data_IF_705228259441
#
_entry.id   IF_705228259441
#
_cell.length_a   1.000
_cell.length_b   1.000
_cell.length_c   1.000
_cell.angle_alpha   90.00
_cell.angle_beta   90.00
_cell.angle_gamma   90.00
#
_symmetry.space_group_name_H-M   'P 1'
#
loop_
_entity.id
_entity.type
_entity.pdbx_description
1 polymer ?
#
# COMPACT_ATOMS: atom_id res chain seq x y z
N UNK A 1 3.83 4.72 12.85
CA UNK A 1 4.83 4.72 11.59
C UNK A 1 4.16 4.57 10.41
N UNK A 2 4.43 4.84 9.13
CA UNK A 2 3.48 4.40 7.89
C UNK A 2 5.08 4.09 6.94
N UNK A 3 4.93 2.84 6.08
CA UNK A 3 6.11 2.90 5.39
C UNK A 3 5.38 2.67 3.81
N UNK A 4 6.08 2.98 2.77
CA UNK A 4 5.51 3.38 1.43
C UNK A 4 6.50 1.86 0.91
N UNK A 5 6.50 0.93 0.21
CA UNK A 5 6.86 -0.12 -0.34
C UNK A 5 7.52 0.74 -1.70
N UNK A 6 7.98 0.37 -2.69
CA UNK A 6 8.05 0.43 -4.07
C UNK A 6 9.01 1.84 -3.55
N UNK A 7 9.45 2.43 -5.72
CA UNK A 7 10.28 4.06 -5.60
C UNK A 7 9.70 5.06 -5.40
N UNK A 8 9.53 5.71 -4.77
CA UNK A 8 9.15 7.46 -4.85
C UNK A 8 8.41 7.72 -3.78
N UNK A 9 7.99 8.89 -3.04
CA UNK A 9 7.11 9.05 -2.05
C UNK A 9 5.92 8.99 -2.24
N UNK A 10 4.64 8.35 -1.43
CA UNK A 10 3.76 7.81 -2.28
C UNK A 10 2.99 9.08 -1.42
N UNK A 11 1.96 10.07 -1.81
CA UNK A 11 0.98 10.99 -1.32
C UNK A 11 -0.17 10.36 -0.42
N UNK A 12 -0.07 9.13 -0.69
CA UNK A 12 -0.97 8.14 0.09
C UNK A 12 -0.41 7.97 1.52
N UNK A 13 0.27 8.38 1.89
CA UNK A 13 1.37 8.36 3.16
C UNK A 13 1.87 10.08 3.77
N UNK A 14 1.48 10.57 2.96
CA UNK A 14 1.75 12.09 3.67
C UNK A 14 1.44 12.73 4.59
N UNK A 15 1.70 13.11 5.63
CA UNK A 15 1.61 13.52 7.15
C UNK A 15 2.50 14.52 7.92
N UNK A 16 1.80 15.83 8.09
CA UNK A 16 3.04 16.49 8.73
C UNK A 16 3.60 15.83 9.75
N UNK A 17 3.18 14.58 10.47
CA UNK A 17 3.67 14.35 11.85
C UNK A 17 4.24 12.87 11.72
N UNK A 18 4.49 12.16 10.43
CA UNK A 18 4.71 10.86 10.16
C UNK A 18 5.72 11.12 9.11
N UNK A 19 6.83 10.48 9.56
CA UNK A 19 7.91 10.26 8.45
C UNK A 19 7.70 8.85 7.20
N UNK A 20 7.07 9.23 6.68
CA UNK A 20 7.03 7.59 5.53
C UNK A 20 8.32 7.83 4.79
N UNK A 21 9.17 6.46 4.63
CA UNK A 21 9.85 6.16 3.57
C UNK A 21 9.44 5.07 2.82
N UNK A 22 9.97 5.48 1.62
CA UNK A 22 9.88 4.84 0.58
C UNK A 22 11.09 3.38 0.09
N UNK A 23 10.92 1.94 0.05
CA UNK A 23 11.62 1.28 0.49
C UNK A 23 11.52 0.17 -1.37
N UNK A 24 12.73 0.26 -1.19
CA UNK A 24 13.19 -0.85 -2.65
C UNK A 24 12.86 -2.37 -2.08
N UNK A 25 11.88 -2.85 -2.26
CA UNK A 25 11.54 -4.46 -2.31
C UNK A 25 12.51 -5.27 -2.71
N UNK A 26 13.00 -4.75 -3.55
CA UNK A 26 13.90 -5.87 -4.40
C UNK A 26 15.46 -6.53 -3.56
N UNK A 27 15.50 -5.52 -2.89
CA UNK A 27 16.79 -5.70 -2.06
C UNK A 27 16.12 -6.02 -0.16
N UNK A 28 14.72 -6.53 -0.31
CA UNK A 28 14.60 -6.98 1.22
C UNK A 28 14.13 -5.50 2.00
N UNK A 29 14.18 -4.43 1.49
CA UNK A 29 14.41 -3.51 2.08
C UNK A 29 15.93 -2.91 2.73
N UNK A 30 16.27 -3.44 2.29
CA UNK A 30 18.23 -3.02 3.18
C UNK A 30 18.47 -2.14 2.30
N UNK A 31 19.41 -0.90 2.85
CA UNK A 31 19.96 -0.31 2.42
C UNK A 31 21.17 0.81 3.05
N UNK A 32 22.32 0.35 2.57
CA UNK A 32 22.47 0.61 1.00
C UNK A 32 22.91 -1.23 1.31
N UNK A 33 22.61 -1.37 0.01
CA UNK A 33 23.54 -3.13 -0.65
C UNK A 33 24.73 -3.03 -1.42
N UNK A 34 25.98 -3.43 -0.50
CA UNK A 34 27.46 -3.61 -1.09
C UNK A 34 27.54 -5.47 -0.99
N UNK A 35 28.50 -5.54 -2.48
CA UNK A 35 29.51 -6.94 -1.51
C UNK A 35 30.54 -6.64 -0.76
N UNK A 36 30.88 -5.79 -0.64
CA UNK A 36 32.16 -6.01 0.22
C UNK A 36 31.48 -4.89 1.79
N UNK A 37 31.59 -5.99 2.53
CA UNK A 37 31.08 -5.63 4.36
C UNK A 37 32.28 -4.41 4.91
N UNK A 38 33.15 -4.70 4.22
CA UNK A 38 33.93 -3.54 4.70
C UNK A 38 33.33 -2.33 4.17
N UNK A 39 33.02 -1.90 2.86
CA UNK A 39 33.09 -0.97 2.40
C UNK A 39 31.53 -0.44 3.06
N UNK A 40 30.58 -1.80 3.03
CA UNK A 40 29.33 -1.02 3.96
C UNK A 40 29.56 -0.79 4.94
N UNK A 41 30.31 -1.15 5.84
CA UNK A 41 30.44 -1.01 7.10
C UNK A 41 30.93 0.49 7.40
N UNK A 42 31.87 1.45 6.53
CA UNK A 42 32.14 2.21 6.59
C UNK A 42 31.44 3.32 5.66
N UNK A 43 30.68 3.08 4.87
CA UNK A 43 29.57 3.93 4.72
C UNK A 43 28.37 3.84 5.52
N UNK A 44 28.15 2.83 6.03
CA UNK A 44 27.23 3.16 6.81
C UNK A 44 27.56 4.38 8.41
N UNK A 45 28.82 4.01 8.62
CA UNK A 45 29.61 4.76 9.53
C UNK A 45 29.11 6.54 9.46
N UNK A 46 29.76 6.22 7.97
CA UNK A 46 29.95 7.83 7.18
C UNK A 46 28.67 8.62 7.81
N UNK A 47 27.82 7.70 7.45
CA UNK A 47 26.20 8.42 6.87
C UNK A 47 25.68 8.42 8.39
N UNK A 48 25.52 7.46 9.09
CA UNK A 48 25.43 7.63 10.50
C UNK A 48 25.96 9.06 11.20
N UNK A 49 27.63 9.26 11.03
CA UNK A 49 28.09 10.51 11.20
C UNK A 49 27.33 11.79 11.03
N UNK A 50 26.96 11.64 9.70
CA UNK A 50 25.90 12.70 8.52
C UNK A 50 24.52 12.67 9.14
N UNK A 51 24.29 11.89 10.14
CA UNK A 51 22.60 11.90 10.07
C UNK A 51 22.50 12.71 11.76
N UNK A 52 23.71 12.44 12.20
CA UNK A 52 23.75 13.35 14.32
C UNK A 52 23.27 14.60 13.56
N UNK A 53 22.03 15.37 14.62
CA UNK A 53 21.97 16.31 14.61
C UNK A 53 23.10 17.45 14.69
N UNK A 54 22.81 18.89 14.38
CA UNK A 54 24.01 19.60 14.64
C UNK A 54 23.35 20.87 14.99
N UNK A 55 23.55 22.00 16.43
CA UNK A 55 23.61 23.02 16.98
C UNK A 55 23.13 24.17 15.84
N UNK A 56 24.03 24.18 15.11
CA UNK A 56 24.36 25.11 13.96
C UNK A 56 23.28 24.37 12.98
N UNK A 57 22.21 23.76 12.48
CA UNK A 57 21.80 23.06 11.72
C UNK A 57 20.61 24.58 11.52
N UNK A 58 20.33 24.34 10.10
CA UNK A 58 19.22 25.27 9.37
C UNK A 58 17.94 24.51 9.13
N UNK A 59 16.55 24.70 9.38
CA UNK A 59 15.38 23.56 9.13
C UNK A 59 15.83 22.97 8.15
N UNK A 60 16.53 22.95 6.63
CA UNK A 60 16.55 22.45 6.07
C UNK A 60 17.47 21.35 6.71
N UNK A 61 18.51 21.29 6.76
CA UNK A 61 19.77 20.72 7.46
C UNK A 61 18.68 19.45 8.78
N UNK A 62 18.18 19.98 9.42
CA UNK A 62 17.56 19.88 10.12
C UNK A 62 16.71 18.29 10.09
N UNK A 63 16.11 18.77 8.82
CA UNK A 63 14.81 17.71 8.27
C UNK A 63 15.68 16.36 7.26
N UNK A 64 16.59 17.04 6.16
CA UNK A 64 17.67 16.34 5.53
C UNK A 64 18.57 15.12 6.89
N UNK A 65 19.10 15.16 7.50
CA UNK A 65 19.94 14.51 8.48
C UNK A 65 18.78 13.49 9.43
N UNK A 66 17.41 14.14 9.80
CA UNK A 66 16.24 13.83 9.85
C UNK A 66 15.97 12.19 9.23
N UNK A 67 15.49 12.78 8.19
CA UNK A 67 15.69 11.64 7.20
C UNK A 67 16.39 10.92 7.04
N UNK A 68 17.64 11.17 6.83
CA UNK A 68 19.00 9.77 6.63
C UNK A 68 19.18 9.19 7.92
N UNK A 69 18.51 9.83 9.14
CA UNK A 69 18.68 9.03 10.45
C UNK A 69 17.06 8.28 10.31
N UNK A 70 16.58 8.61 9.89
CA UNK A 70 15.11 7.47 9.63
C UNK A 70 15.22 6.24 8.89
N UNK A 71 15.83 6.52 7.43
CA UNK A 71 16.12 5.38 6.60
C UNK A 71 17.13 4.62 7.30
N UNK A 72 18.26 5.16 8.00
CA UNK A 72 18.94 4.11 8.56
C UNK A 72 18.67 3.41 9.35
N UNK A 73 18.00 4.00 10.71
CA UNK A 73 17.34 3.00 11.40
C UNK A 73 16.24 1.89 10.57
N UNK A 74 15.29 2.35 9.65
CA UNK A 74 14.68 1.26 9.33
C UNK A 74 15.86 0.16 8.24
N UNK A 75 16.86 0.72 7.92
CA UNK A 75 17.83 -0.41 7.02
C UNK A 75 18.24 -1.21 8.35
N UNK A 76 18.57 -1.05 9.33
CA UNK A 76 18.86 -1.70 10.40
C UNK A 76 17.62 -2.42 11.09
N UNK A 77 16.54 -2.26 11.32
CA UNK A 77 15.08 -2.76 11.21
C UNK A 77 15.46 -3.95 10.17
N UNK A 78 15.06 -3.50 9.09
CA UNK A 78 14.96 -4.48 7.90
C UNK A 78 16.21 -5.82 7.89
N UNK A 79 17.18 -5.34 8.40
CA UNK A 79 18.40 -6.97 8.68
C UNK A 79 18.08 -7.49 9.41
N UNK A 80 16.91 -7.25 10.72
CA UNK A 80 16.68 -8.34 11.74
C UNK A 80 15.40 -8.90 11.70
N UNK A 81 14.21 -8.48 9.98
CA UNK A 81 13.49 -9.11 10.36
C UNK A 81 13.18 -10.32 9.95
N UNK A 82 12.12 -11.56 10.22
CA UNK A 82 12.20 -12.57 10.09
C UNK A 82 11.95 -13.17 8.60
N UNK A 83 12.69 -14.11 8.21
CA UNK A 83 12.28 -14.14 6.85
C UNK A 83 10.26 -14.52 6.78
N UNK A 84 10.69 -14.09 5.05
CA UNK A 84 8.77 -14.32 4.71
C UNK A 84 8.90 -15.87 4.15
N UNK A 85 7.45 -16.40 4.27
CA UNK A 85 6.87 -17.50 3.83
C UNK A 85 7.88 -17.36 2.47
N UNK A 86 7.69 -18.71 1.74
CA UNK A 86 8.13 -18.99 0.41
C UNK A 86 6.84 -18.83 -0.19
N UNK A 87 6.68 -19.05 -1.42
CA UNK A 87 5.43 -19.10 -2.28
C UNK A 87 5.13 -17.20 -3.03
N UNK A 88 5.77 -16.83 -2.53
CA UNK A 88 4.73 -15.19 -3.22
C UNK A 88 5.84 -15.39 -4.82
N UNK A 89 4.98 -14.59 -5.82
CA UNK A 89 5.34 -14.59 -7.17
C UNK A 89 6.77 -14.01 -7.43
N UNK A 90 7.18 -13.95 -8.58
CA UNK A 90 8.38 -12.71 -8.77
C UNK A 90 8.00 -11.82 -9.70
N UNK A 91 6.82 -11.53 -9.27
CA UNK A 91 6.13 -10.13 -9.47
C UNK A 91 6.71 -8.79 -8.61
N UNK A 92 6.33 -7.78 -9.07
CA UNK A 92 6.57 -6.28 -8.26
C UNK A 92 5.53 -6.23 -7.10
N UNK A 93 4.12 -6.53 -6.75
CA UNK A 93 3.86 -7.02 -5.90
C UNK A 93 4.05 -7.87 -5.07
N UNK A 94 4.06 -9.73 -5.77
CA UNK A 94 4.95 -10.26 -4.82
C UNK A 94 5.75 -10.21 -3.69
N UNK A 95 7.04 -9.31 -4.29
CA UNK A 95 8.07 -9.33 -3.67
C UNK A 95 8.10 -7.88 -2.83
N UNK A 96 6.62 -7.20 -2.93
CA UNK A 96 6.44 -5.77 -2.27
C UNK A 96 5.60 -6.70 -0.55
N UNK A 97 4.98 -7.03 -0.60
CA UNK A 97 4.09 -8.13 -0.17
C UNK A 97 4.58 -8.99 0.97
N UNK A 98 6.01 -9.69 0.14
CA UNK A 98 6.71 -10.29 0.96
C UNK A 98 7.18 -9.68 2.29
N UNK A 99 8.36 -8.39 1.57
CA UNK A 99 8.36 -7.66 2.82
C UNK A 99 7.54 -7.12 3.75
N UNK A 100 6.07 -6.71 3.39
CA UNK A 100 5.54 -6.14 4.23
C UNK A 100 4.44 -6.93 5.18
N UNK A 101 5.09 -8.29 5.27
CA UNK A 101 4.70 -9.82 6.19
C UNK A 101 5.91 -9.82 6.78
N UNK A 102 6.85 -9.46 6.40
CA UNK A 102 8.54 -9.60 7.46
C UNK A 102 8.14 -7.89 8.22
N UNK A 103 8.05 -7.19 7.75
CA UNK A 103 7.82 -5.94 8.47
C UNK A 103 6.83 -6.20 9.69
N UNK A 104 5.58 -6.76 8.63
CA UNK A 104 4.32 -6.65 10.02
C UNK A 104 4.68 -7.72 10.93
N UNK A 105 5.61 -8.67 11.32
CA UNK A 105 5.90 -9.75 11.97
C UNK A 105 6.54 -9.58 12.89
N UNK A 106 7.02 -7.83 13.33
CA UNK A 106 7.60 -7.01 14.54
C UNK A 106 7.08 -5.76 14.64
N UNK A 107 6.44 -6.77 16.00
CA UNK A 107 5.60 -5.48 16.45
C UNK A 107 6.52 -4.45 17.43
N UNK A 108 7.40 -4.30 17.38
CA UNK A 108 8.32 -3.18 18.14
C UNK A 108 8.39 -2.26 17.45
N UNK A 109 8.20 -1.86 16.43
CA UNK A 109 8.45 -0.87 15.61
C UNK A 109 7.58 0.59 15.31
N UNK A 110 6.31 -0.29 15.84
CA UNK A 110 5.04 0.47 15.77
C UNK A 110 4.71 0.97 14.72
N UNK A 111 4.49 -0.08 13.71
CA UNK A 111 4.74 0.26 11.92
C UNK A 111 2.58 0.00 11.69
N UNK A 112 2.05 1.07 11.08
CA UNK A 112 0.26 0.94 11.32
C UNK A 112 -0.03 0.96 10.18
N UNK A 113 0.64 1.30 9.02
CA UNK A 113 0.41 1.27 7.32
C UNK A 113 0.98 0.91 6.72
N UNK A 114 1.24 -0.19 5.85
CA UNK A 114 2.16 -0.43 4.84
C UNK A 114 1.61 -0.08 3.57
N UNK A 115 1.84 0.84 2.90
CA UNK A 115 1.06 1.30 1.43
C UNK A 115 2.03 0.23 0.47
N UNK A 116 1.79 0.04 -0.23
CA UNK A 116 2.07 -0.88 -1.76
C UNK A 116 1.18 -0.69 -2.73
N UNK A 117 2.36 -0.16 -3.40
CA UNK A 117 1.86 0.10 -4.78
C UNK A 117 1.90 -1.21 -5.71
N UNK A 118 1.12 -1.45 -6.66
CA UNK A 118 0.79 -2.37 -7.74
C UNK A 118 1.89 -1.79 -8.89
N UNK A 119 2.60 -1.65 -9.19
CA UNK A 119 3.37 -0.99 -10.71
C UNK A 119 3.12 -1.64 -11.61
N UNK A 120 1.71 -2.32 -11.83
CA UNK A 120 1.23 -3.38 -12.99
C UNK A 120 0.71 -2.33 -14.46
N UNK A 121 0.82 -2.73 -15.36
CA UNK A 121 -0.27 -1.43 -16.25
C UNK A 121 -1.38 -1.86 -16.18
N UNK A 122 -2.33 -1.46 -15.12
CA UNK A 122 -3.86 -1.67 -15.08
C UNK A 122 -4.64 -0.39 -16.05
N UNK A 123 -3.82 0.45 -16.72
CA UNK A 123 -3.70 1.32 -17.90
C UNK A 123 -4.13 0.57 -19.44
N UNK A 124 -4.97 -0.03 -19.66
CA UNK A 124 -5.62 -1.10 -20.72
C UNK A 124 -6.22 -0.50 -21.81
N UNK A 125 -5.53 0.29 -22.61
CA UNK A 125 -6.50 0.99 -23.43
C UNK A 125 -6.30 -0.10 -24.53
N UNK A 126 -5.95 -1.11 -24.74
CA UNK A 126 -5.87 -2.16 -25.82
C UNK A 126 -5.75 -3.26 -25.02
N UNK A 127 -6.41 -4.64 -25.86
CA UNK A 127 -6.44 -6.07 -25.84
C UNK A 127 -7.06 -5.74 -24.11
N UNK A 128 -7.71 -5.34 -23.19
CA UNK A 128 -7.78 -5.67 -21.85
C UNK A 128 -8.61 -6.77 -21.48
N UNK A 129 -9.56 -7.43 -22.28
CA UNK A 129 -9.83 -8.56 -21.96
C UNK A 129 -8.64 -9.78 -21.05
N UNK A 130 -7.33 -9.81 -22.26
CA UNK A 130 -5.87 -10.82 -21.43
C UNK A 130 -5.80 -9.86 -20.86
N UNK A 131 -4.90 -8.59 -21.12
CA UNK A 131 -4.33 -8.04 -20.32
C UNK A 131 -4.81 -8.05 -18.68
N UNK A 132 -5.89 -7.68 -18.68
CA UNK A 132 -6.84 -7.67 -17.12
C UNK A 132 -6.87 -9.06 -15.95
N UNK A 133 -6.81 -10.33 -16.96
CA UNK A 133 -6.95 -11.55 -16.77
C UNK A 133 -5.63 -11.78 -15.75
N UNK A 134 -4.42 -11.65 -16.90
CA UNK A 134 -3.31 -11.81 -16.30
C UNK A 134 -2.72 -10.54 -14.92
N UNK A 135 -3.36 -9.31 -15.03
CA UNK A 135 -3.06 -8.37 -14.26
C UNK A 135 -3.73 -9.09 -12.89
N UNK A 136 -5.27 -9.47 -12.79
CA UNK A 136 -6.02 -9.88 -11.77
C UNK A 136 -5.79 -11.19 -11.45
N UNK A 137 -4.43 -12.57 -12.12
CA UNK A 137 -3.91 -13.00 -11.49
C UNK A 137 -2.69 -12.55 -10.77
N UNK A 138 -2.01 -11.79 -11.01
CA UNK A 138 -0.93 -11.69 -9.96
C UNK A 138 -1.10 -11.11 -8.47
N UNK A 139 -2.57 -10.16 -8.73
CA UNK A 139 -2.97 -9.31 -7.51
C UNK A 139 -3.51 -10.73 -7.19
N UNK A 140 -4.22 -12.16 -7.35
CA UNK A 140 -4.87 -12.93 -6.85
C UNK A 140 -3.39 -13.69 -6.13
N UNK A 141 -2.38 -14.55 -7.07
CA UNK A 141 -1.44 -15.20 -6.04
C UNK A 141 -0.47 -14.09 -5.38
N UNK A 142 -0.48 -13.06 -5.51
CA UNK A 142 0.16 -11.94 -4.41
C UNK A 142 -0.38 -12.05 -3.20
N UNK A 143 -1.83 -11.98 -3.23
CA UNK A 143 -2.45 -11.69 -2.26
C UNK A 143 -2.52 -12.81 -1.24
N UNK A 144 -2.93 -14.02 -2.05
CA UNK A 144 -2.91 -15.37 -1.73
C UNK A 144 -1.82 -16.00 -0.67
N UNK A 145 -0.21 -15.33 -1.51
CA UNK A 145 0.51 -16.01 -0.78
C UNK A 145 1.12 -14.69 0.54
N UNK A 146 0.53 -13.47 0.60
CA UNK A 146 0.59 -12.93 1.26
C UNK A 146 -0.32 -13.24 2.96
N UNK A 147 -1.55 -13.46 2.15
CA UNK A 147 -2.50 -13.95 3.93
C UNK A 147 -1.97 -15.53 3.94
N UNK A 148 -1.84 -16.31 3.17
CA UNK A 148 -1.07 -17.49 3.78
C UNK A 148 0.02 -17.27 4.85
N UNK A 149 0.95 -16.13 4.81
CA UNK A 149 2.67 -15.54 5.77
C UNK A 149 1.87 -15.24 6.89
N UNK A 150 0.91 -14.33 6.80
CA UNK A 150 0.25 -13.65 7.99
C UNK A 150 -0.23 -15.05 8.52
N UNK A 151 -1.63 -15.49 8.24
CA UNK A 151 -1.97 -16.69 9.15
C UNK A 151 -0.58 -17.42 9.46
N UNK A 152 0.30 -17.53 8.99
CA UNK A 152 1.41 -18.70 9.76
C UNK A 152 1.93 -17.63 10.68
N UNK A 153 1.77 -16.62 10.58
CA UNK A 153 2.43 -15.28 11.75
C UNK A 153 1.41 -15.55 12.96
N UNK A 154 0.56 -15.91 12.39
CA UNK A 154 -1.04 -15.60 13.48
C UNK A 154 -1.15 -14.10 13.59
N UNK A 155 -1.18 -13.40 12.57
CA UNK A 155 -1.64 -11.67 11.61
C UNK A 155 -2.93 -11.82 11.49
N UNK A 156 -3.83 -12.59 11.05
CA UNK A 156 -4.80 -12.81 10.36
C UNK A 156 -5.76 -11.78 10.73
N UNK A 157 -6.27 -11.33 12.46
CA UNK A 157 -6.99 -10.53 12.88
C UNK A 157 -6.33 -9.13 12.87
N UNK A 158 -4.88 -9.31 12.86
CA UNK A 158 -4.31 -7.99 13.20
C UNK A 158 -4.10 -7.07 11.48
N UNK A 159 -4.63 -7.70 10.43
CA UNK A 159 -4.35 -6.95 9.50
C UNK A 159 -5.61 -6.65 9.02
N UNK A 160 -5.99 -5.74 7.86
CA UNK A 160 -6.55 -5.22 7.18
C UNK A 160 -6.07 -4.46 5.81
N UNK A 161 -6.42 -5.87 4.58
CA UNK A 161 -5.80 -5.12 3.58
C UNK A 161 -7.28 -4.61 2.55
N UNK A 162 -6.18 -3.07 2.80
CA UNK A 162 -7.29 -2.60 1.59
C UNK A 162 -6.62 -2.00 0.28
N UNK A 163 -7.10 -3.14 -0.81
CA UNK A 163 -7.07 -2.98 -2.20
C UNK A 163 -7.90 -1.89 -3.18
N UNK A 164 -7.24 -1.08 -3.36
CA UNK A 164 -8.26 -0.15 -4.34
C UNK A 164 -7.49 0.35 -5.28
N UNK A 165 -8.30 1.07 -6.93
CA UNK A 165 -7.65 1.88 -7.80
C UNK A 165 -8.31 3.25 -7.86
N UNK A 166 -7.26 4.15 -8.62
CA UNK A 166 -7.30 5.75 -8.71
C UNK A 166 -8.56 5.76 -9.94
N UNK A 167 -8.65 4.89 -10.59
CA UNK A 167 -10.19 5.16 -11.71
C UNK A 167 -10.64 3.62 -12.02
N UNK A 168 -11.44 3.32 -12.64
CA UNK A 168 -12.11 2.49 -13.16
C UNK A 168 -12.32 2.45 -14.51
N UNK A 169 -12.78 1.57 -15.28
CA UNK A 169 -13.22 1.42 -16.92
C UNK A 169 -14.49 1.40 -17.35
N UNK A 170 -14.55 2.33 -18.20
CA UNK A 170 -16.10 2.17 -18.92
C UNK A 170 -16.43 0.89 -19.45
N UNK A 171 -17.92 0.69 -19.98
CA UNK A 171 -18.17 0.21 -19.83
C UNK A 171 -18.36 -0.21 -21.67
N UNK A 172 -18.28 0.74 -23.08
CA UNK A 172 -18.31 0.59 -24.18
C UNK A 172 -16.32 0.15 -23.73
N UNK A 173 -16.59 -0.46 -25.18
CA UNK A 173 -15.28 -1.11 -25.30
C UNK A 173 -14.41 -0.11 -26.41
N UNK A 174 -13.23 0.86 -26.84
CA UNK A 174 -12.77 0.91 -27.86
C UNK A 174 -12.36 0.32 -29.12
N UNK A 175 -12.07 0.84 -30.03
CA UNK A 175 -11.94 0.18 -31.47
C UNK A 175 -10.96 -0.84 -31.42
N UNK A 176 -9.95 -0.89 -30.04
CA UNK A 176 -8.56 -1.52 -30.03
C UNK A 176 -8.55 -2.94 -29.15
N UNK A 177 -9.94 -3.43 -28.85
CA UNK A 177 -10.65 -4.21 -27.86
C UNK A 177 -9.88 -4.06 -26.39
N UNK A 178 -9.85 -2.47 -26.40
CA UNK A 178 -9.39 -2.08 -25.05
C UNK A 178 -10.62 -0.87 -24.11
N UNK A 179 -10.65 -0.45 -22.91
CA UNK A 179 -11.12 0.36 -22.45
C UNK A 179 -10.61 1.24 -22.02
N UNK A 180 -11.22 2.59 -22.13
CA UNK A 180 -11.26 4.48 -21.73
C UNK A 180 -11.24 4.31 -20.10
N UNK A 181 -10.41 4.98 -19.63
CA UNK A 181 -10.61 5.46 -18.22
C UNK A 181 -12.30 5.73 -17.52
N UNK A 182 -12.16 4.96 -16.72
CA UNK A 182 -13.34 5.16 -15.83
C UNK A 182 -13.65 5.62 -14.42
N UNK A 183 -14.96 6.42 -14.07
CA UNK A 183 -15.00 7.14 -13.16
C UNK A 183 -15.60 6.29 -11.72
N UNK A 184 -15.68 5.09 -12.28
CA UNK A 184 -16.01 3.79 -10.62
C UNK A 184 -15.46 2.56 -10.98
N UNK A 185 -15.08 2.46 -9.68
CA UNK A 185 -14.25 0.93 -10.34
C UNK A 185 -14.71 -0.14 -8.77
N UNK A 186 -14.11 -0.92 -8.51
CA UNK A 186 -14.65 -1.89 -6.58
C UNK A 186 -13.04 -1.83 -6.21
N UNK A 187 -13.62 -1.30 -5.11
CA UNK A 187 -12.58 -1.58 -3.64
C UNK A 187 -12.84 -3.16 -3.26
N UNK A 188 -11.64 -3.68 -2.57
CA UNK A 188 -11.33 -4.46 -2.00
C UNK A 188 -11.11 -4.37 -0.95
N UNK A 189 -11.33 -5.36 0.45
CA UNK A 189 -11.02 -5.20 2.11
C UNK A 189 -11.01 -6.92 2.29
N UNK A 190 -10.06 -7.11 2.72
CA UNK A 190 -10.03 -8.51 3.15
C UNK A 190 -8.77 -8.32 4.57
N UNK A 191 -9.27 -9.27 5.62
CA UNK A 191 -9.44 -9.58 6.81
C UNK A 191 -10.13 -10.47 7.61
N UNK A 192 -10.02 -9.12 9.20
CA UNK A 192 -11.47 -9.56 9.88
C UNK A 192 -12.59 -8.70 9.40
N UNK A 193 -12.75 -9.15 8.20
CA UNK A 193 -14.20 -8.31 7.82
C UNK A 193 -15.33 -9.49 7.50
N UNK A 194 -16.72 -8.95 7.20
CA UNK A 194 -17.66 -9.73 7.18
C UNK A 194 -17.85 -9.83 5.25
N UNK A 195 -18.02 -11.30 5.15
CA UNK A 195 -17.78 -11.69 3.76
C UNK A 195 -18.82 -11.19 2.74
N UNK A 196 -18.72 -10.60 1.80
CA UNK A 196 -19.79 -10.01 0.59
C UNK A 196 -19.70 -9.07 -0.20
N UNK A 197 -20.66 -8.05 -0.94
CA UNK A 197 -20.52 -7.22 -1.84
C UNK A 197 -21.02 -6.18 -1.14
N UNK A 198 -20.89 -4.77 -0.23
CA UNK A 198 -21.22 -3.93 0.13
C UNK A 198 -21.57 -2.46 -0.77
N UNK A 199 -22.48 -2.06 -0.46
CA UNK A 199 -22.78 -1.07 -1.97
C UNK A 199 -23.89 -1.90 -2.95
N UNK A 200 -24.34 -0.99 -3.74
CA UNK A 200 -24.95 -1.87 -4.98
C UNK A 200 -24.37 -1.98 -5.59
N UNK A 201 -24.35 -3.19 -6.94
CA UNK A 201 -23.98 -3.34 -8.41
C UNK A 201 -24.24 -2.54 -8.87
N UNK A 202 -23.41 -2.02 -9.38
CA UNK A 202 -23.86 -0.34 -10.68
C UNK A 202 -24.35 -1.10 -11.77
N UNK A 203 -25.24 -0.13 -12.30
CA UNK A 203 -26.31 -0.66 -14.15
C UNK A 203 -24.78 -0.52 -14.62
N UNK A 204 -24.78 -1.54 -15.79
CA UNK A 204 -23.90 -1.12 -16.81
C UNK A 204 -24.82 -0.94 -17.96
N UNK A 205 -26.13 -0.37 -17.84
CA UNK A 205 -26.83 0.29 -18.70
C UNK A 205 -27.31 1.80 -18.59
N UNK A 206 -27.32 2.26 -16.94
CA UNK A 206 -27.66 3.65 -16.41
C UNK A 206 -26.31 4.72 -16.39
N UNK A 207 -25.46 4.70 -17.17
CA UNK A 207 -24.02 5.35 -17.38
C UNK A 207 -24.66 7.22 -16.83
N UNK A 208 -23.48 7.65 -16.71
CA UNK A 208 -23.12 9.09 -16.67
C UNK A 208 -23.23 9.57 -18.01
N UNK A 209 -23.25 11.43 -17.87
CA UNK A 209 -23.19 11.65 -19.07
C UNK A 209 -21.77 11.32 -20.12
N UNK A 210 -20.80 10.94 -19.39
CA UNK A 210 -19.85 10.63 -20.31
C UNK A 210 -19.67 8.94 -20.19
N UNK A 211 -20.14 8.10 -20.10
CA UNK A 211 -20.16 6.65 -20.63
C UNK A 211 -20.17 5.98 -19.35
N UNK A 212 -19.67 6.87 -17.96
CA UNK A 212 -19.23 5.84 -16.64
C UNK A 212 -19.92 5.31 -15.95
N UNK A 213 -19.62 4.25 -15.56
CA UNK A 213 -20.39 4.00 -14.34
C UNK A 213 -20.76 4.64 -13.25
N UNK A 214 -21.64 4.66 -12.52
CA UNK A 214 -22.04 5.87 -11.52
C UNK A 214 -21.99 4.83 -10.20
N UNK A 215 -20.88 5.34 -9.50
CA UNK A 215 -20.42 5.15 -8.17
C UNK A 215 -21.83 4.35 -7.16
N UNK A 216 -22.07 3.54 -6.72
CA UNK A 216 -22.97 3.30 -5.70
C UNK A 216 -22.43 3.41 -4.49
N UNK A 217 -21.32 3.37 -4.27
CA UNK A 217 -20.97 3.77 -2.83
C UNK A 217 -19.67 4.86 -3.09
N UNK A 218 -19.61 6.04 -2.51
CA UNK A 218 -18.28 7.17 -2.73
C UNK A 218 -16.88 6.77 -1.95
N UNK A 219 -16.07 7.18 -2.55
CA UNK A 219 -14.28 6.58 -2.07
C UNK A 219 -14.27 7.09 -0.56
N UNK A 220 -15.30 8.41 -0.30
CA UNK A 220 -15.59 9.20 1.01
C UNK A 220 -15.78 8.10 2.11
N UNK A 221 -16.81 7.28 1.87
CA UNK A 221 -17.30 6.18 2.26
C UNK A 221 -16.76 5.09 2.61
N UNK A 222 -15.76 4.93 1.63
CA UNK A 222 -14.78 3.45 1.70
C UNK A 222 -14.13 4.18 2.65
N UNK A 223 -13.49 5.35 2.50
CA UNK A 223 -12.65 5.63 3.73
C UNK A 223 -12.91 6.04 5.19
N UNK A 224 -14.31 6.38 5.12
CA UNK A 224 -14.91 6.57 6.41
C UNK A 224 -14.96 5.13 7.11
N UNK A 225 -15.42 4.15 6.39
CA UNK A 225 -15.73 3.19 7.39
C UNK A 225 -14.21 1.97 8.16
N UNK A 226 -12.92 2.70 6.98
CA UNK A 226 -12.09 2.04 7.67
C UNK A 226 -11.08 2.97 8.65
N UNK A 227 -11.65 4.37 8.76
CA UNK A 227 -11.04 5.49 9.90
C UNK A 227 -12.16 5.18 11.25
N UNK A 228 -13.61 4.84 10.66
CA UNK A 228 -14.53 4.01 11.86
C UNK A 228 -13.99 2.63 12.14
N UNK A 229 -14.23 2.18 11.73
CA UNK A 229 -14.35 0.46 11.91
C UNK A 229 -12.86 -0.46 12.46
N UNK A 230 -12.09 0.52 11.90
CA UNK A 230 -10.72 -0.19 11.96
C UNK A 230 -9.75 0.51 12.75
N UNK A 231 -9.57 2.25 12.48
CA UNK A 231 -8.76 2.60 13.59
C UNK A 231 -9.39 3.73 14.63
N UNK A 232 -10.76 3.00 14.30
CA UNK A 232 -11.09 3.80 15.96
C UNK A 232 -11.69 5.69 15.60
N UNK A 233 -11.39 5.77 14.94
CA UNK A 233 -11.18 7.70 14.21
C UNK A 233 -12.51 7.90 13.95
N UNK A 234 -12.93 9.00 14.23
CA UNK A 234 -13.84 9.84 13.60
C UNK A 234 -14.00 10.08 12.56
N UNK A 235 -14.71 9.58 11.44
CA UNK A 235 -14.18 9.93 9.90
C UNK A 235 -13.99 11.55 9.40
N UNK A 236 -14.67 12.21 10.60
CA UNK A 236 -15.16 13.59 10.76
C UNK A 236 -13.56 14.34 11.13
N UNK A 237 -13.02 13.78 11.84
CA UNK A 237 -11.52 14.12 12.10
C UNK A 237 -10.20 14.24 11.23
N UNK A 238 -10.47 13.45 9.79
CA UNK A 238 -9.73 12.80 8.81
C UNK A 238 -10.56 13.55 7.26
N UNK A 239 -11.97 13.10 7.35
CA UNK A 239 -12.37 14.03 6.00
C UNK A 239 -13.60 14.22 6.21
N UNK A 240 -13.56 15.58 4.96
CA UNK A 240 -14.08 16.78 4.56
C UNK A 240 -15.69 16.00 3.97
N UNK A 241 -17.06 16.69 4.58
CA UNK A 241 -17.95 16.22 4.02
C UNK A 241 -18.84 15.54 5.59
N UNK A 242 -18.36 14.49 6.17
CA UNK A 242 -18.73 13.95 7.15
C UNK A 242 -19.55 12.65 6.52
N UNK A 243 -18.67 12.18 5.48
CA UNK A 243 -19.14 10.55 5.22
C UNK A 243 -19.50 9.61 6.21
N UNK A 244 -20.63 8.45 6.04
CA UNK A 244 -21.10 7.81 6.97
C UNK A 244 -20.46 6.33 6.10
N UNK A 245 -19.45 5.87 7.42
CA UNK A 245 -19.27 4.41 6.95
C UNK A 245 -20.07 3.74 6.54
N UNK A 246 -19.30 2.48 6.01
CA UNK A 246 -20.85 1.23 5.31
C UNK A 246 -20.84 0.41 6.63
N UNK A 247 -21.88 0.04 7.22
CA UNK A 247 -22.34 -1.03 8.57
C UNK A 247 -21.45 -2.36 8.54
N UNK A 248 -21.34 -2.70 9.20
CA UNK A 248 -20.92 -4.09 9.05
C UNK A 248 -19.60 -4.21 7.84
N UNK A 249 -18.93 -3.92 7.56
CA UNK A 249 -17.93 -4.50 6.83
C UNK A 249 -16.60 -5.17 7.71
N UNK A 250 -16.09 -4.37 8.92
CA UNK A 250 -15.48 -5.03 9.59
C UNK A 250 -15.74 -5.61 11.03
N UNK A 251 -15.38 -7.07 10.91
CA UNK A 251 -15.77 -8.43 11.86
C UNK A 251 -15.73 -7.06 12.79
N UNK A 252 -16.56 -7.30 14.36
CA UNK A 252 -16.48 -6.96 15.78
C UNK A 252 -15.83 -7.66 16.33
#
# INVERSE_FOLDING_TARGET
MGVALGTGSSQALACERVTTLSVDSGNDGLFPVFEDENLRGAWLAAQRAMAHPDRADTPPFTTARAGTAAALRFSDVAATLPPAADGYPDSDLGVQLRLAARLLADENHGLRIVHVPMGADFDTHTKHPARYADLMRDLDDSLSAFRADLAARGLTDRVLIAAYSEFGRRVPDNDSDGLDHGAAGTALLLGPTNPGVFGEPPSLRNLDADDNLRATVAMTEFYATIAESWFGVPATDVLAGAPRPLPGVVAA
#
